data_IF_184989407472
#
_entry.id   IF_184989407472
#
_cell.length_a   1.000
_cell.length_b   1.000
_cell.length_c   1.000
_cell.angle_alpha   90.00
_cell.angle_beta   90.00
_cell.angle_gamma   90.00
#
_symmetry.space_group_name_H-M   'P 1'
#
loop_
_entity.id
_entity.type
_entity.pdbx_description
1 polymer ?
#
# COMPACT_ATOMS: atom_id res chain seq x y z
N UNK A 1 6.11 3.66 8.72
CA UNK A 1 4.61 3.15 8.00
C UNK A 1 4.53 2.16 7.31
N UNK A 2 3.77 1.78 6.68
CA UNK A 2 3.67 -0.08 6.34
C UNK A 2 2.00 -0.01 5.61
N UNK A 3 1.78 -1.38 5.48
CA UNK A 3 0.22 -1.99 5.13
C UNK A 3 0.26 -3.53 5.95
N UNK A 4 -1.08 -3.71 6.43
CA UNK A 4 -2.02 -5.02 6.62
C UNK A 4 -1.95 -5.56 5.30
N UNK A 5 -1.55 -6.55 5.02
CA UNK A 5 -1.90 -7.15 3.38
C UNK A 5 -3.01 -8.44 3.82
N UNK A 6 -4.11 -8.39 3.15
CA UNK A 6 -5.06 -9.48 3.65
C UNK A 6 -4.91 -10.68 2.89
N UNK A 7 -4.09 -11.04 2.02
CA UNK A 7 -4.10 -12.50 1.24
C UNK A 7 -2.45 -12.25 1.64
N UNK A 8 -1.65 -13.56 1.17
CA UNK A 8 -0.27 -14.03 1.11
C UNK A 8 -0.22 -13.51 -0.19
N UNK A 9 1.06 -12.70 -0.25
CA UNK A 9 1.81 -12.21 -1.44
C UNK A 9 1.82 -12.96 -2.61
N UNK A 10 1.77 -12.85 -3.90
CA UNK A 10 1.51 -13.30 -5.02
C UNK A 10 1.83 -12.91 -6.42
N UNK A 11 2.32 -13.39 -7.33
CA UNK A 11 2.14 -12.85 -8.70
C UNK A 11 0.89 -12.74 -9.45
N UNK A 12 0.36 -11.92 -9.69
CA UNK A 12 -0.90 -11.70 -9.83
C UNK A 12 -1.13 -10.72 -11.36
N UNK A 13 -1.94 -11.07 -12.17
CA UNK A 13 -2.30 -10.18 -13.12
C UNK A 13 -2.89 -8.91 -13.14
N UNK A 14 -3.11 -9.02 -11.96
CA UNK A 14 -4.53 -7.58 -11.36
C UNK A 14 -4.33 -7.45 -9.91
N UNK A 15 -4.71 -6.53 -9.87
CA UNK A 15 -4.92 -6.16 -8.36
C UNK A 15 -5.82 -7.35 -7.42
N UNK A 16 -5.95 -7.59 -6.10
CA UNK A 16 -6.22 -8.67 -5.55
C UNK A 16 -6.40 -8.23 -4.00
N UNK A 17 -6.59 -9.41 -2.97
CA UNK A 17 -7.16 -8.67 -1.54
C UNK A 17 -8.21 -8.67 -1.14
N UNK A 18 -8.97 -8.07 0.14
CA UNK A 18 -9.71 -7.84 0.09
C UNK A 18 -9.95 -6.33 0.90
N UNK A 19 -11.16 -5.99 1.56
CA UNK A 19 -11.58 -4.71 1.91
C UNK A 19 -10.73 -4.16 3.85
N UNK A 20 -9.97 -5.53 4.00
CA UNK A 20 -9.44 -5.53 5.29
C UNK A 20 -8.00 -5.06 4.95
N UNK A 21 -7.48 -4.74 4.03
CA UNK A 21 -6.65 -4.35 3.42
C UNK A 21 -6.58 -2.37 3.86
N UNK A 22 -5.18 -2.19 4.67
CA UNK A 22 -5.16 -0.74 5.19
C UNK A 22 -3.99 -0.45 5.23
N UNK A 23 -3.63 0.53 4.82
CA UNK A 23 -2.40 1.85 5.49
C UNK A 23 -2.07 2.20 6.24
N UNK A 24 -0.85 2.19 6.77
CA UNK A 24 -0.64 2.78 8.01
C UNK A 24 0.73 4.08 8.55
N UNK A 25 0.36 5.26 9.67
CA UNK A 25 2.13 5.60 9.25
C UNK A 25 2.01 5.81 10.61
N UNK A 26 3.54 5.44 11.32
CA UNK A 26 3.65 5.42 12.44
C UNK A 26 4.18 6.69 13.18
N UNK A 27 5.06 7.80 11.95
CA UNK A 27 5.35 8.98 12.22
C UNK A 27 5.98 9.87 11.24
N UNK A 28 5.60 10.83 10.77
CA UNK A 28 5.78 11.98 12.16
C UNK A 28 4.25 11.80 12.92
N UNK A 29 3.29 11.43 12.35
CA UNK A 29 1.46 10.82 12.75
C UNK A 29 1.07 10.03 12.82
N UNK A 30 0.32 9.16 14.09
CA UNK A 30 0.51 7.85 13.93
C UNK A 30 -1.01 8.17 13.30
N UNK A 31 -1.48 7.06 12.14
CA UNK A 31 -2.19 7.27 11.30
C UNK A 31 -3.21 6.16 10.77
N UNK A 32 -4.32 5.93 10.85
CA UNK A 32 -4.64 4.36 10.20
C UNK A 32 -5.37 4.47 8.66
N UNK A 33 -5.36 4.20 7.78
CA UNK A 33 -6.01 4.18 6.73
C UNK A 33 -6.73 2.72 5.94
N UNK A 34 -8.17 2.66 6.80
CA UNK A 34 -8.44 1.84 6.00
C UNK A 34 -9.10 2.42 4.53
N UNK A 35 -9.82 0.81 4.11
CA UNK A 35 -10.63 0.63 2.74
C UNK A 35 -11.48 1.87 3.17
N UNK A 36 -11.85 2.45 1.84
CA UNK A 36 -13.15 3.04 2.25
C UNK A 36 -13.87 3.49 0.97
N UNK A 37 -15.01 3.66 0.84
CA UNK A 37 -15.74 4.45 -0.36
C UNK A 37 -15.47 5.51 -0.57
N UNK A 38 -14.92 5.70 -1.98
CA UNK A 38 -14.91 7.26 -2.61
C UNK A 38 -16.01 8.40 -2.21
N UNK A 39 -16.03 9.67 -1.96
CA UNK A 39 -16.69 10.46 -1.37
C UNK A 39 -18.27 10.15 -2.70
N UNK A 40 -17.81 10.11 -3.87
CA UNK A 40 -18.65 10.12 -4.99
C UNK A 40 -19.46 8.65 -4.95
N UNK A 41 -19.35 7.72 -4.39
CA UNK A 41 -19.74 6.82 -3.99
C UNK A 41 -19.52 5.38 -4.87
N UNK A 42 -18.04 5.71 -5.69
CA UNK A 42 -17.63 4.28 -5.94
C UNK A 42 -16.75 3.71 -5.33
N UNK A 43 -16.61 2.17 -5.53
CA UNK A 43 -15.53 1.09 -5.02
C UNK A 43 -14.14 1.32 -5.74
N UNK A 44 -13.22 1.47 -4.95
CA UNK A 44 -11.66 1.10 -5.50
C UNK A 44 -11.18 -0.36 -4.86
N UNK A 45 -11.46 -1.06 -5.39
CA UNK A 45 -10.76 -3.05 -5.13
C UNK A 45 -9.22 -2.69 -4.60
N UNK A 46 -8.76 -1.95 -5.58
CA UNK A 46 -6.91 -2.05 -6.04
C UNK A 46 -5.95 -1.85 -4.44
N UNK A 47 -6.23 -3.14 -3.90
CA UNK A 47 -5.47 -3.31 -2.12
C UNK A 47 -3.99 -3.41 -2.80
N UNK A 48 -4.12 -4.86 -3.19
CA UNK A 48 -2.40 -5.23 -3.18
C UNK A 48 -2.43 -5.95 -4.62
N UNK A 49 -0.93 -5.31 -4.63
CA UNK A 49 -0.57 -5.48 -6.06
C UNK A 49 0.99 -6.18 -6.10
N UNK A 50 1.21 -7.17 -7.27
CA UNK A 50 2.76 -7.89 -6.81
C UNK A 50 3.22 -8.71 -8.51
N UNK A 51 3.88 -8.02 -9.18
CA UNK A 51 4.35 -8.68 -10.41
C UNK A 51 6.08 -8.39 -10.71
N UNK A 52 6.73 -8.93 -11.47
CA UNK A 52 8.01 -9.55 -11.17
C UNK A 52 8.99 -7.83 -11.13
N UNK A 53 8.02 -6.94 -11.10
CA UNK A 53 9.00 -5.64 -11.11
C UNK A 53 8.67 -5.29 -9.95
N UNK A 54 7.81 -5.53 -8.83
CA UNK A 54 7.58 -4.86 -7.74
C UNK A 54 6.54 -5.26 -6.78
N UNK A 55 5.98 -4.48 -5.73
CA UNK A 55 5.01 -4.68 -4.85
C UNK A 55 4.33 -3.56 -4.47
N UNK A 56 2.95 -3.40 -4.84
CA UNK A 56 2.01 -2.31 -4.38
C UNK A 56 0.74 -2.68 -3.75
N UNK A 57 0.84 -1.55 -2.69
CA UNK A 57 -0.79 -1.97 -1.73
C UNK A 57 -1.54 0.19 -2.06
N UNK A 58 -2.57 -0.30 -2.77
CA UNK A 58 -3.34 0.82 -3.19
C UNK A 58 -2.86 1.14 -4.39
N UNK A 59 -4.29 1.66 -5.12
CA UNK A 59 -4.04 1.71 -6.32
C UNK A 59 -5.15 3.04 -6.67
N UNK A 60 -5.18 3.23 -7.98
CA UNK A 60 -5.86 4.52 -8.65
C UNK A 60 -5.07 6.12 -9.09
N UNK A 61 -4.60 5.89 -10.09
CA UNK A 61 -3.56 6.59 -10.09
C UNK A 61 -1.98 6.47 -9.81
N UNK A 62 -1.69 6.56 -8.41
CA UNK A 62 -0.24 5.84 -7.65
C UNK A 62 -0.80 4.87 -6.43
N UNK A 63 0.15 4.34 -5.74
CA UNK A 63 0.41 3.62 -5.45
C UNK A 63 0.94 4.00 -3.79
N UNK A 64 -0.07 3.67 -2.38
CA UNK A 64 0.10 4.71 -1.35
C UNK A 64 1.49 3.76 -1.25
N UNK A 65 1.38 2.76 -0.98
CA UNK A 65 3.27 2.39 -0.91
C UNK A 65 3.46 0.93 -2.11
N UNK A 66 4.25 1.74 -2.88
CA UNK A 66 5.38 1.10 -4.04
C UNK A 66 6.95 0.39 -3.32
N UNK A 67 7.03 -0.54 -3.42
CA UNK A 67 8.42 -0.88 -3.64
C UNK A 67 8.82 -2.02 -5.10
N UNK A 68 10.68 -1.62 -5.17
CA UNK A 68 10.53 -2.06 -6.54
C UNK A 68 11.27 -3.74 -6.10
N UNK A 69 11.89 -4.13 -7.04
CA UNK A 69 11.69 -5.82 -6.79
C UNK A 69 13.39 -6.02 -6.02
N UNK A 70 14.30 -5.08 -5.73
CA UNK A 70 15.19 -5.35 -5.02
C UNK A 70 14.64 -4.83 -3.53
N UNK A 71 13.13 -4.62 -3.30
CA UNK A 71 13.14 -4.03 -1.93
C UNK A 71 13.85 -2.93 -1.48
N UNK A 72 14.22 -2.28 -1.83
CA UNK A 72 15.29 -1.27 -1.69
C UNK A 72 14.87 0.13 -2.02
N UNK A 73 14.33 0.33 -3.39
CA UNK A 73 13.85 1.82 -3.34
C UNK A 73 12.02 1.65 -3.98
N UNK A 74 11.49 2.39 -2.84
CA UNK A 74 10.10 3.00 -3.20
C UNK A 74 9.50 3.89 -3.03
N UNK A 75 8.11 4.31 -3.38
CA UNK A 75 7.37 5.37 -3.60
C UNK A 75 6.29 5.28 -2.82
N UNK A 76 5.80 6.74 -2.49
CA UNK A 76 4.18 6.50 -1.89
C UNK A 76 3.62 8.12 -2.07
N UNK A 77 2.60 7.71 -2.32
CA UNK A 77 1.46 8.80 -3.10
C UNK A 77 0.72 9.17 -2.47
N UNK A 78 -0.41 9.91 -2.55
CA UNK A 78 -2.13 9.89 -2.13
C UNK A 78 -2.62 9.12 -2.93
N UNK A 79 -3.52 8.03 -2.11
CA UNK A 79 -3.80 7.05 -3.05
C UNK A 79 -5.32 7.13 -2.63
N UNK A 80 -5.99 6.76 -3.94
CA UNK A 80 -7.52 6.45 -3.34
C UNK A 80 -8.32 5.67 -2.93
N UNK A 81 -7.75 4.14 -3.03
CA UNK A 81 -8.08 3.11 -2.20
C UNK A 81 -8.56 3.53 -1.19
N UNK A 82 -7.63 3.92 0.06
CA UNK A 82 -7.80 4.19 1.42
C UNK A 82 -7.79 5.55 1.52
N UNK A 83 -7.63 6.70 0.42
CA UNK A 83 -7.33 8.26 0.80
C UNK A 83 -6.50 8.15 1.48
N UNK A 84 -5.76 8.00 1.55
CA UNK A 84 -4.47 8.23 2.50
C UNK A 84 -3.49 9.00 1.72
N UNK A 85 -2.79 9.92 2.65
CA UNK A 85 -1.27 11.07 2.45
C UNK A 85 -0.64 10.19 1.61
N UNK A 86 0.24 10.68 1.34
CA UNK A 86 1.73 10.11 1.15
C UNK A 86 2.17 10.08 2.52
N UNK A 87 2.82 8.49 2.67
CA UNK A 87 2.83 7.79 3.78
C UNK A 87 4.45 8.15 4.18
N UNK A 88 5.35 8.43 3.24
CA UNK A 88 6.56 8.37 3.27
C UNK A 88 7.26 10.11 4.23
N UNK A 89 7.91 10.62 4.01
CA UNK A 89 8.15 11.66 4.15
C UNK A 89 8.32 12.38 3.19
N UNK A 90 9.09 11.71 2.26
CA UNK A 90 9.13 12.11 0.52
C UNK A 90 8.71 11.02 -0.23
N UNK A 91 7.95 11.67 -1.74
CA UNK A 91 6.99 10.56 -2.41
C UNK A 91 8.46 9.65 -3.06
N UNK A 92 9.41 9.48 -3.14
CA UNK A 92 10.74 8.85 -3.33
C UNK A 92 11.47 8.41 -1.78
N UNK A 93 11.22 7.14 -1.63
CA UNK A 93 12.46 6.95 -0.37
C UNK A 93 13.28 5.67 -0.76
N UNK A 94 14.46 5.55 -0.05
CA UNK A 94 14.83 4.43 0.48
C UNK A 94 14.56 3.55 1.77
N UNK A 95 14.86 1.91 1.08
CA UNK A 95 14.28 1.24 2.18
C UNK A 95 15.69 0.87 3.22
N UNK A 96 15.37 1.64 4.80
CA UNK A 96 16.46 1.11 5.29
C UNK A 96 16.65 -0.43 6.18
N UNK A 97 15.19 -0.60 5.99
CA UNK A 97 14.64 -2.32 6.86
C UNK A 97 13.66 -1.82 6.17
N UNK A 98 12.84 -3.51 6.27
CA UNK A 98 11.82 -4.38 5.86
C UNK A 98 11.64 -5.33 6.51
N UNK A 99 10.38 -5.31 7.47
CA UNK A 99 10.34 -6.51 8.21
C UNK A 99 8.46 -7.20 7.68
N UNK A 100 7.93 -8.06 7.63
CA UNK A 100 7.19 -8.91 7.26
C UNK A 100 6.63 -9.82 8.20
N UNK A 101 5.33 -9.47 8.85
CA UNK A 101 4.88 -10.61 9.99
C UNK A 101 3.84 -11.26 9.86
N UNK A 102 3.58 -12.39 10.26
CA UNK A 102 2.31 -12.85 10.30
C UNK A 102 1.80 -13.58 11.40
N UNK A 103 0.83 -13.87 11.42
CA UNK A 103 -0.61 -14.41 12.28
C UNK A 103 0.01 -15.97 12.23
N UNK A 104 0.19 -16.77 13.69
CA UNK A 104 0.35 -17.94 13.48
C UNK A 104 -0.95 -18.57 14.44
#
# INVERSE_FOLDING_TARGET
>A
FGAYAAEPWHIAPRFYGTGETHVFQLHPMRALFPWRRAKDGSLNDFFQFSAHEGLGVGGSGHFALWLDTDLFEGTSAPCETFASPCLAHAPDFHVHCLELWHLV
#
